data_IF_034803587809
#
_entry.id   IF_034803587809
#
_cell.length_a   1.000
_cell.length_b   1.000
_cell.length_c   1.000
_cell.angle_alpha   90.00
_cell.angle_beta   90.00
_cell.angle_gamma   90.00
#
_symmetry.space_group_name_H-M   'P 1'
#
loop_
_entity.id
_entity.type
_entity.pdbx_description
1 polymer ?
#
# COMPACT_ATOMS: atom_id res chain seq x y z
N UNK A 1 -1.51 -16.41 -10.03
CA UNK A 1 -1.31 -15.85 -10.90
C UNK A 1 -0.30 -17.04 -11.55
N UNK A 2 -0.43 -16.80 -12.93
CA UNK A 2 -0.56 -17.74 -14.00
C UNK A 2 1.08 -18.60 -14.17
N UNK A 3 1.94 -18.23 -14.14
CA UNK A 3 3.38 -18.44 -13.85
C UNK A 3 3.50 -20.19 -12.79
N UNK A 4 2.91 -19.43 -11.34
CA UNK A 4 3.14 -19.61 -10.42
C UNK A 4 2.16 -20.92 -10.48
N UNK A 5 0.84 -20.75 -11.14
CA UNK A 5 0.19 -22.07 -11.68
C UNK A 5 0.46 -22.60 -12.61
N UNK A 6 1.44 -22.51 -13.51
CA UNK A 6 2.05 -22.97 -14.49
C UNK A 6 2.74 -24.26 -13.64
N UNK A 7 4.03 -23.70 -12.94
CA UNK A 7 5.26 -24.78 -12.19
C UNK A 7 4.46 -25.37 -11.53
N UNK A 8 3.34 -24.88 -10.52
CA UNK A 8 2.23 -26.30 -10.05
C UNK A 8 1.70 -27.41 -10.87
N UNK A 9 1.73 -27.25 -12.08
CA UNK A 9 1.49 -27.95 -13.13
C UNK A 9 2.41 -28.83 -13.59
N UNK A 10 3.57 -28.39 -13.97
CA UNK A 10 4.31 -28.49 -14.48
C UNK A 10 5.34 -30.12 -14.06
N UNK A 11 5.89 -30.91 -14.75
CA UNK A 11 6.94 -32.20 -13.97
C UNK A 11 7.96 -31.63 -13.28
N UNK A 12 8.50 -31.96 -12.75
CA UNK A 12 10.13 -31.55 -12.48
C UNK A 12 10.77 -31.74 -12.92
N UNK A 13 10.92 -32.74 -13.96
CA UNK A 13 11.72 -32.62 -15.10
C UNK A 13 11.80 -32.48 -16.54
N UNK A 14 10.89 -31.59 -16.86
CA UNK A 14 10.73 -30.72 -17.93
C UNK A 14 11.50 -29.67 -17.83
N UNK A 15 11.60 -29.73 -19.67
CA UNK A 15 12.78 -28.42 -19.73
C UNK A 15 12.58 -27.00 -19.36
N UNK A 16 10.82 -27.07 -19.33
CA UNK A 16 10.56 -25.16 -19.06
C UNK A 16 10.59 -25.01 -17.96
N UNK A 17 10.94 -25.95 -16.50
CA UNK A 17 10.65 -25.91 -15.41
C UNK A 17 11.60 -24.81 -14.83
N UNK A 18 13.11 -24.68 -15.33
CA UNK A 18 13.97 -23.86 -14.90
C UNK A 18 13.55 -22.34 -15.28
N UNK A 19 13.02 -22.29 -16.76
CA UNK A 19 12.67 -21.12 -17.50
C UNK A 19 11.74 -20.63 -17.01
N UNK A 20 10.49 -21.64 -16.50
CA UNK A 20 9.61 -20.50 -15.54
C UNK A 20 9.38 -19.94 -14.30
N UNK A 21 10.36 -20.78 -13.68
CA UNK A 21 11.03 -20.24 -12.35
C UNK A 21 11.66 -18.83 -12.43
N UNK A 22 13.01 -19.25 -13.51
CA UNK A 22 13.82 -17.72 -13.52
C UNK A 22 12.76 -16.60 -13.99
N UNK A 23 11.38 -16.92 -14.54
CA UNK A 23 11.06 -15.74 -15.58
C UNK A 23 9.74 -15.38 -13.97
N UNK A 24 9.12 -16.51 -13.02
CA UNK A 24 8.71 -16.19 -12.01
C UNK A 24 9.39 -15.20 -11.20
N UNK A 25 10.51 -15.51 -11.53
CA UNK A 25 11.27 -14.50 -9.61
C UNK A 25 11.46 -13.10 -10.73
N UNK A 26 12.42 -12.59 -11.81
CA UNK A 26 11.95 -11.37 -12.77
C UNK A 26 10.85 -10.83 -12.23
N UNK A 27 9.45 -11.32 -12.85
CA UNK A 27 8.37 -10.54 -12.70
C UNK A 27 7.86 -10.49 -11.15
N UNK A 28 8.39 -11.29 -10.76
CA UNK A 28 8.03 -10.99 -8.93
C UNK A 28 8.93 -10.20 -8.04
N UNK A 29 9.72 -10.02 -8.63
CA UNK A 29 10.61 -9.08 -8.44
C UNK A 29 10.18 -7.29 -8.86
N UNK A 30 10.26 -7.02 -10.22
CA UNK A 30 9.41 -6.49 -10.70
C UNK A 30 7.92 -5.81 -10.35
N UNK A 31 7.34 -6.51 -9.77
CA UNK A 31 5.72 -6.67 -9.57
C UNK A 31 6.20 -6.38 -7.96
N UNK A 32 7.16 -6.49 -7.16
CA UNK A 32 7.48 -5.96 -5.72
C UNK A 32 7.76 -4.66 -5.79
N UNK A 33 8.46 -4.00 -7.06
CA UNK A 33 9.06 -3.12 -6.65
C UNK A 33 7.98 -1.83 -7.65
N UNK A 34 7.10 -2.21 -8.20
CA UNK A 34 6.48 -1.92 -8.81
C UNK A 34 4.73 -1.17 -7.57
N UNK A 35 4.76 -2.67 -7.15
CA UNK A 35 3.74 -2.16 -6.12
C UNK A 35 4.15 -1.49 -4.72
N UNK A 36 5.54 -1.36 -4.90
CA UNK A 36 5.86 -0.89 -3.55
C UNK A 36 5.91 0.91 -4.15
N UNK A 37 5.85 1.11 -5.22
CA UNK A 37 6.32 2.85 -5.94
C UNK A 37 4.26 3.03 -5.43
N UNK A 38 3.88 2.01 -5.91
CA UNK A 38 2.59 2.49 -6.27
C UNK A 38 1.28 2.74 -4.85
N UNK A 39 2.43 2.11 -3.83
CA UNK A 39 1.83 2.24 -2.63
C UNK A 39 2.04 3.66 -2.45
N UNK A 40 3.68 4.38 -2.47
CA UNK A 40 3.84 5.46 -1.78
C UNK A 40 3.42 6.17 -2.48
N UNK A 41 3.32 6.43 -4.06
CA UNK A 41 2.14 7.12 -4.81
C UNK A 41 1.06 7.51 -4.53
N UNK A 42 0.26 6.61 -4.24
CA UNK A 42 -1.15 6.61 -3.92
C UNK A 42 -1.30 7.09 -1.59
N UNK A 43 -0.02 6.66 -0.63
CA UNK A 43 -0.29 7.31 -0.07
C UNK A 43 0.13 8.67 -0.09
N UNK A 44 1.03 9.57 -0.70
CA UNK A 44 1.39 10.72 -1.04
C UNK A 44 -0.09 11.49 -1.37
N UNK A 45 -0.77 10.87 -2.51
CA UNK A 45 -1.98 11.47 -2.95
C UNK A 45 -2.62 11.52 -1.45
N UNK A 46 -2.92 10.39 -0.88
CA UNK A 46 -4.00 10.80 -0.02
C UNK A 46 -3.71 11.80 1.01
N UNK A 47 -2.12 11.75 1.64
CA UNK A 47 -1.84 12.74 2.34
C UNK A 47 -2.12 14.28 2.17
N UNK A 48 -1.90 14.39 0.45
CA UNK A 48 -2.36 15.74 -0.10
C UNK A 48 -3.45 16.06 -0.02
N UNK A 49 -4.56 15.01 -0.25
CA UNK A 49 -6.27 15.21 0.30
C UNK A 49 -6.11 15.64 1.30
N UNK A 50 -5.74 15.18 1.97
CA UNK A 50 -5.46 15.04 3.58
C UNK A 50 -5.43 16.76 4.16
N UNK A 51 -4.58 17.17 3.48
CA UNK A 51 -3.87 18.30 3.43
C UNK A 51 -4.86 19.32 3.20
N UNK A 52 -5.28 19.64 1.92
CA UNK A 52 -5.97 20.15 1.29
C UNK A 52 -7.70 20.35 2.50
N UNK A 53 -7.80 19.26 2.53
CA UNK A 53 -9.12 18.90 3.38
C UNK A 53 -8.94 20.04 4.73
N UNK A 54 -7.82 20.25 5.56
CA UNK A 54 -7.65 20.59 6.97
C UNK A 54 -7.42 22.14 6.99
N UNK A 55 -6.79 22.69 5.45
CA UNK A 55 -6.87 24.11 5.34
C UNK A 55 -4.98 24.69 5.73
N UNK A 56 -5.37 25.82 6.51
CA UNK A 56 -3.73 26.47 6.65
C UNK A 56 -3.18 26.03 8.27
N UNK A 57 -3.35 24.97 8.36
CA UNK A 57 -2.61 23.96 9.12
C UNK A 57 -1.19 23.31 9.34
N UNK A 58 -0.23 24.44 8.63
CA UNK A 58 0.98 24.13 8.05
C UNK A 58 2.02 23.29 8.59
N UNK A 59 2.04 22.48 10.29
CA UNK A 59 2.62 21.90 10.78
C UNK A 59 2.33 19.87 10.82
N UNK A 60 1.19 19.85 10.16
CA UNK A 60 1.02 18.39 9.80
C UNK A 60 1.76 17.55 8.68
N UNK A 61 2.54 18.16 7.64
CA UNK A 61 3.05 17.66 6.31
C UNK A 61 4.45 17.09 6.79
N UNK A 62 4.38 15.70 6.74
CA UNK A 62 5.69 14.90 6.96
C UNK A 62 5.24 14.08 5.78
N UNK A 63 6.44 13.64 4.74
CA UNK A 63 6.39 13.00 3.31
C UNK A 63 6.29 11.21 3.92
N UNK A 64 6.81 11.06 4.99
CA UNK A 64 6.71 9.71 5.86
C UNK A 64 6.01 9.56 6.87
N UNK A 65 4.83 10.19 6.97
CA UNK A 65 3.66 9.51 7.23
C UNK A 65 2.77 8.33 6.00
N UNK A 66 2.56 7.32 6.84
CA UNK A 66 1.60 6.87 6.32
C UNK A 66 -0.30 6.46 6.63
N UNK A 67 -0.86 6.88 5.75
CA UNK A 67 -2.75 7.05 6.14
C UNK A 67 -2.79 5.52 7.05
N UNK A 68 -3.06 5.55 7.70
CA UNK A 68 -3.75 4.19 8.81
C UNK A 68 -5.42 4.12 8.37
N UNK A 69 -6.28 5.04 8.57
CA UNK A 69 -7.80 4.71 8.49
C UNK A 69 -8.34 5.87 8.33
N UNK A 70 -9.76 6.17 8.09
CA UNK A 70 -10.53 7.32 8.26
C UNK A 70 -11.91 7.38 8.72
N UNK A 71 -12.64 8.12 9.65
CA UNK A 71 -13.70 7.43 9.84
C UNK A 71 -14.75 8.83 11.09
N UNK A 72 -15.95 8.70 11.33
CA UNK A 72 -16.48 9.56 11.86
C UNK A 72 -16.49 9.12 13.11
N UNK A 73 -15.94 9.79 14.51
CA UNK A 73 -15.70 9.56 15.93
C UNK A 73 -16.88 10.51 16.73
N UNK A 74 -17.58 10.44 17.60
CA UNK A 74 -18.38 10.77 18.41
C UNK A 74 -17.61 11.07 19.84
N UNK A 75 -16.64 12.51 20.09
CA UNK A 75 -15.97 12.95 20.77
C UNK A 75 -17.03 13.67 22.29
N UNK A 76 -16.72 12.70 23.76
CA UNK A 76 -17.74 13.20 24.59
C UNK A 76 -16.75 13.86 25.50
N UNK A 77 -16.83 15.43 25.20
CA UNK A 77 -16.40 16.00 26.66
C UNK A 77 -17.02 16.18 27.50
N UNK A 78 -16.80 16.34 29.04
CA UNK A 78 -17.90 16.72 29.97
C UNK A 78 -17.76 18.18 30.05
N UNK A 79 -18.41 18.68 29.71
CA UNK A 79 -19.08 20.30 30.50
C UNK A 79 -19.25 20.03 31.72
N UNK A 80 -18.26 20.64 32.70
CA UNK A 80 -18.59 20.75 33.98
C UNK A 80 -19.35 22.27 33.65
N UNK A 81 -20.27 22.27 33.73
CA UNK A 81 -21.13 23.49 34.13
C UNK A 81 -21.03 23.41 35.61
N UNK A 82 -20.22 23.97 36.14
CA UNK A 82 -20.12 24.92 37.11
C UNK A 82 -21.06 25.81 37.38
N UNK A 83 -22.27 25.74 37.90
CA UNK A 83 -22.90 26.46 37.92
C UNK A 83 -23.08 27.20 39.46
#
# INVERSE_FOLDING_TARGET
MLLRDFLKRLPDDDLDHSHAEKSLLVISMAATHSNSAIRQSENLKKLLEIYEMLGEEEDVMNPSNEFIREGRILMLAARSSAM
#
